data_IF_006779429319
#
_entry.id   IF_006779429319
#
_cell.length_a   1.000
_cell.length_b   1.000
_cell.length_c   1.000
_cell.angle_alpha   90.00
_cell.angle_beta   90.00
_cell.angle_gamma   90.00
#
_symmetry.space_group_name_H-M   'P 1'
#
loop_
_entity.id
_entity.type
_entity.pdbx_description
1 polymer ?
#
# COMPACT_ATOMS: atom_id res chain seq x y z
N UNK A 1 -12.36 52.17 -27.64
CA UNK A 1 -12.30 51.97 -26.44
C UNK A 1 -12.88 51.13 -26.34
N UNK A 2 -12.69 50.16 -26.95
CA UNK A 2 -12.90 48.69 -26.36
C UNK A 2 -11.99 47.58 -25.29
N UNK A 3 -12.27 47.44 -24.21
CA UNK A 3 -11.04 46.45 -23.52
C UNK A 3 -11.01 45.25 -24.00
N UNK A 4 -9.96 44.80 -24.84
CA UNK A 4 -9.27 44.09 -24.92
C UNK A 4 -8.11 43.08 -24.08
N UNK A 5 -9.17 42.54 -22.92
CA UNK A 5 -8.71 41.61 -21.87
C UNK A 5 -8.15 40.21 -22.04
N UNK A 6 -6.99 39.92 -21.95
CA UNK A 6 -6.72 38.51 -22.66
C UNK A 6 -7.31 37.10 -22.28
N UNK A 7 -8.16 36.38 -23.04
CA UNK A 7 -7.93 34.82 -23.45
C UNK A 7 -7.17 33.91 -23.19
N UNK A 8 -6.01 34.31 -22.62
CA UNK A 8 -4.50 33.52 -23.03
C UNK A 8 -4.19 32.77 -21.63
N UNK A 9 -4.88 32.21 -21.00
CA UNK A 9 -4.53 31.37 -19.34
C UNK A 9 -5.61 30.64 -18.88
N UNK A 10 -6.28 29.56 -19.71
CA UNK A 10 -6.37 28.03 -19.39
C UNK A 10 -6.18 26.76 -20.13
N UNK A 11 -5.05 26.72 -20.73
CA UNK A 11 -4.93 24.95 -20.98
C UNK A 11 -3.93 24.41 -19.95
N UNK A 12 -3.68 25.03 -19.75
CA UNK A 12 -2.50 24.05 -18.35
C UNK A 12 -3.16 23.35 -17.44
N UNK A 13 -3.96 23.13 -16.43
CA UNK A 13 -4.95 22.59 -15.66
C UNK A 13 -5.30 21.05 -15.94
N UNK A 14 -5.47 20.75 -16.87
CA UNK A 14 -6.03 19.15 -17.31
C UNK A 14 -5.20 18.03 -17.09
N UNK A 15 -4.13 18.85 -17.66
CA UNK A 15 -2.93 17.42 -18.00
C UNK A 15 -2.55 16.67 -16.80
N UNK A 16 -2.37 17.67 -15.75
CA UNK A 16 -1.86 17.19 -14.59
C UNK A 16 -2.48 16.00 -13.53
N UNK A 17 -3.80 15.87 -13.41
CA UNK A 17 -4.40 14.90 -12.95
C UNK A 17 -3.96 13.29 -13.10
N UNK A 18 -3.74 13.39 -14.61
CA UNK A 18 -3.60 12.16 -15.33
C UNK A 18 -2.05 11.74 -15.06
N UNK A 19 -1.41 12.30 -14.91
CA UNK A 19 0.29 12.44 -14.07
C UNK A 19 0.53 12.38 -12.83
N UNK A 20 -0.51 12.69 -11.88
CA UNK A 20 -0.50 12.20 -10.21
C UNK A 20 -0.65 10.88 -10.15
N UNK A 21 -2.14 10.53 -10.78
CA UNK A 21 -2.56 8.99 -10.78
C UNK A 21 -1.65 8.15 -11.37
N UNK A 22 -0.88 8.38 -12.26
CA UNK A 22 0.34 7.67 -12.96
C UNK A 22 1.23 7.21 -11.65
N UNK A 23 1.77 8.41 -11.38
CA UNK A 23 2.64 8.32 -10.13
C UNK A 23 2.80 7.44 -8.81
N UNK A 24 1.48 7.58 -8.55
CA UNK A 24 1.30 6.77 -7.51
C UNK A 24 0.51 5.32 -7.58
N UNK A 25 0.42 5.14 -8.78
CA UNK A 25 0.42 3.37 -9.16
C UNK A 25 1.84 2.89 -9.03
N UNK A 26 2.49 3.94 -9.56
CA UNK A 26 4.22 3.83 -10.23
C UNK A 26 4.45 3.22 -8.68
N UNK A 27 4.73 4.71 -7.43
CA UNK A 27 5.05 4.47 -6.48
C UNK A 27 4.24 2.91 -5.92
N UNK A 28 3.04 2.60 -5.86
CA UNK A 28 2.51 1.27 -4.94
C UNK A 28 3.28 0.09 -6.07
N UNK A 29 3.33 0.27 -6.99
CA UNK A 29 4.07 -1.08 -8.00
C UNK A 29 6.10 -0.88 -7.68
N UNK A 30 6.10 0.09 -7.29
CA UNK A 30 7.96 0.13 -6.82
C UNK A 30 7.41 -0.79 -5.24
N UNK A 31 6.84 -0.32 -4.26
CA UNK A 31 6.90 -0.25 -2.57
C UNK A 31 5.94 -2.01 -2.73
N UNK A 32 5.55 -2.14 -3.70
CA UNK A 32 5.34 -3.86 -4.06
C UNK A 32 6.88 -4.99 -4.44
N UNK A 33 7.12 -4.23 -5.60
CA UNK A 33 8.38 -5.22 -5.73
C UNK A 33 9.62 -5.08 -4.65
N UNK A 34 9.35 -4.16 -4.12
CA UNK A 34 10.52 -3.54 -3.21
C UNK A 34 10.54 -4.50 -1.79
N UNK A 35 9.01 -4.99 -1.48
CA UNK A 35 8.70 -5.54 -0.74
C UNK A 35 8.81 -7.00 -0.88
N UNK A 36 8.61 -7.37 -1.94
CA UNK A 36 8.10 -8.62 -2.30
C UNK A 36 8.93 -10.23 -1.88
N UNK A 37 10.21 -9.89 -2.10
CA UNK A 37 11.44 -10.86 -1.74
C UNK A 37 11.26 -11.25 -0.04
N UNK A 38 11.10 -10.40 0.97
CA UNK A 38 10.44 -10.38 1.86
C UNK A 38 9.27 -10.48 2.60
N UNK A 39 8.46 -10.77 1.10
CA UNK A 39 6.97 -11.14 1.52
C UNK A 39 7.60 -12.56 1.31
N UNK A 40 8.50 -13.36 0.17
CA UNK A 40 8.26 -14.84 0.01
C UNK A 40 8.89 -15.51 1.24
N UNK A 41 9.52 -14.72 1.93
CA UNK A 41 10.79 -15.45 2.81
C UNK A 41 9.81 -15.79 4.58
N UNK A 42 9.00 -14.31 4.39
CA UNK A 42 8.81 -14.63 5.71
C UNK A 42 7.16 -14.84 5.85
N UNK A 43 6.34 -14.68 4.67
CA UNK A 43 4.77 -15.13 4.72
C UNK A 43 4.37 -16.66 4.02
N UNK A 44 5.56 -16.63 2.58
CA UNK A 44 4.90 -17.27 1.47
C UNK A 44 5.59 -18.64 2.32
N UNK A 45 6.63 -18.92 2.62
CA UNK A 45 7.63 -19.78 3.02
C UNK A 45 7.52 -20.22 4.52
N UNK A 46 6.62 -19.68 5.25
CA UNK A 46 5.91 -20.03 6.70
C UNK A 46 4.58 -20.91 6.49
N UNK A 47 4.46 -21.80 7.44
CA UNK A 47 3.11 -22.70 7.41
C UNK A 47 1.93 -21.54 7.27
N UNK A 48 0.66 -21.56 6.75
CA UNK A 48 -0.40 -20.58 6.46
C UNK A 48 -0.54 -20.28 7.51
N UNK A 49 -1.01 -19.30 8.56
CA UNK A 49 -1.42 -18.44 9.30
C UNK A 49 -2.44 -18.06 8.74
N UNK A 50 -4.00 -17.70 9.16
CA UNK A 50 -5.38 -16.53 8.50
C UNK A 50 -4.85 -15.74 8.91
N UNK A 51 -4.05 -14.78 9.59
CA UNK A 51 -3.09 -13.41 9.53
C UNK A 51 -2.54 -13.40 8.20
N UNK A 52 -1.47 -14.19 7.63
CA UNK A 52 -0.87 -14.48 6.81
C UNK A 52 -1.71 -14.90 5.11
N UNK A 53 -2.86 -15.37 5.16
CA UNK A 53 -3.43 -15.30 4.38
C UNK A 53 -4.69 -13.76 3.86
N UNK A 54 -5.11 -13.67 5.13
CA UNK A 54 -5.88 -12.47 5.30
C UNK A 54 -4.66 -11.14 4.18
N UNK A 55 -3.64 -10.90 4.56
CA UNK A 55 -2.30 -10.17 4.47
C UNK A 55 -2.31 -10.43 2.98
N UNK A 56 -2.24 -11.57 2.02
CA UNK A 56 -1.60 -11.94 0.82
C UNK A 56 -2.95 -11.14 -0.11
N UNK A 57 -4.49 -11.80 0.74
CA UNK A 57 -5.75 -11.54 -0.06
C UNK A 57 -5.74 -10.16 -0.22
N UNK A 58 -5.28 -9.26 0.90
CA UNK A 58 -5.85 -7.58 0.31
C UNK A 58 -5.01 -6.86 -0.43
N UNK A 59 -3.27 -7.51 -0.13
CA UNK A 59 -2.66 -7.31 -1.43
C UNK A 59 -2.14 -7.39 -2.54
N UNK A 60 -3.23 -8.92 -2.68
CA UNK A 60 -3.24 -9.09 -4.38
C UNK A 60 -4.28 -8.63 -5.24
N UNK A 61 -5.65 -8.61 -4.20
CA UNK A 61 -6.63 -7.58 -4.37
C UNK A 61 -6.44 -6.43 -5.01
N UNK A 62 -5.72 -5.35 -4.00
CA UNK A 62 -5.15 -3.84 -4.49
C UNK A 62 -4.23 -4.09 -5.30
N UNK A 63 -3.67 -5.27 -6.03
CA UNK A 63 -3.05 -5.30 -7.27
C UNK A 63 -4.07 -5.41 -8.59
N UNK A 64 -4.63 -5.98 -8.47
CA UNK A 64 -6.03 -6.60 -9.68
C UNK A 64 -6.74 -5.41 -9.51
N UNK A 65 -6.94 -4.61 -8.57
CA UNK A 65 -7.87 -3.40 -9.05
C UNK A 65 -7.35 -2.64 -9.55
N UNK A 66 -5.73 -1.88 -9.34
CA UNK A 66 -4.93 -1.18 -10.00
C UNK A 66 -4.83 -1.68 -11.52
N UNK A 67 -4.61 -2.81 -11.07
CA UNK A 67 -4.26 -3.26 -13.07
C UNK A 67 -5.50 -3.34 -13.99
N UNK A 68 -7.10 -3.91 -13.69
CA UNK A 68 -7.78 -3.10 -14.14
C UNK A 68 -8.56 -1.74 -14.45
N UNK A 69 -7.89 -0.66 -12.89
CA UNK A 69 -8.08 0.45 -13.40
C UNK A 69 -7.19 0.88 -14.24
N UNK A 70 -5.51 0.40 -14.47
CA UNK A 70 -4.83 0.39 -15.80
C UNK A 70 -5.58 0.41 -17.23
N UNK A 71 -6.11 -1.06 -17.20
CA UNK A 71 -6.60 -1.95 -18.59
C UNK A 71 -7.63 -0.29 -18.94
N UNK A 72 -8.58 0.11 -18.04
CA UNK A 72 -9.67 0.94 -18.34
C UNK A 72 -9.20 2.40 -18.90
N UNK A 73 -8.24 2.43 -18.20
CA UNK A 73 -7.70 3.86 -18.97
C UNK A 73 -7.05 3.42 -20.24
N UNK A 74 -6.50 2.48 -20.93
CA UNK A 74 -5.63 2.50 -21.70
C UNK A 74 -6.59 2.30 -23.54
N UNK A 75 -6.04 3.58 -24.43
CA UNK A 75 -6.96 3.70 -24.93
C UNK A 75 -7.05 2.59 -26.11
N UNK A 76 -8.22 2.14 -26.19
CA UNK A 76 -8.29 1.07 -27.10
C UNK A 76 -9.84 0.57 -27.72
N UNK A 77 -10.41 -0.14 -28.52
CA UNK A 77 -11.71 -0.41 -29.34
C UNK A 77 -12.27 -1.66 -28.74
N UNK A 78 -13.35 -1.27 -27.50
CA UNK A 78 -14.01 -2.76 -26.76
C UNK A 78 -15.24 -2.25 -27.14
N UNK A 79 -16.03 -3.24 -26.80
CA UNK A 79 -17.27 -3.53 -27.14
C UNK A 79 -18.15 -2.65 -26.23
N UNK A 80 -19.64 -2.50 -26.10
CA UNK A 80 -20.53 -1.90 -24.82
C UNK A 80 -19.97 -3.07 -23.48
N UNK A 81 -20.44 -4.26 -24.09
CA UNK A 81 -20.66 -5.19 -22.65
C UNK A 81 -19.06 -5.49 -22.50
N UNK A 82 -17.82 -5.48 -23.17
CA UNK A 82 -17.00 -5.45 -22.57
C UNK A 82 -16.43 -4.45 -21.36
N UNK A 83 -17.13 -3.24 -21.92
CA UNK A 83 -16.91 -2.03 -21.27
C UNK A 83 -17.54 -2.09 -19.35
N UNK A 84 -18.92 -3.07 -19.62
CA UNK A 84 -19.88 -2.58 -18.97
C UNK A 84 -19.07 -4.24 -17.74
N UNK A 85 -18.46 -5.48 -18.28
CA UNK A 85 -17.87 -6.22 -17.47
C UNK A 85 -16.91 -5.38 -16.76
N UNK A 86 -15.70 -4.92 -17.24
CA UNK A 86 -14.96 -4.79 -16.67
C UNK A 86 -14.88 -3.49 -15.36
N UNK A 87 -16.32 -2.47 -15.56
CA UNK A 87 -16.64 -1.54 -14.74
C UNK A 87 -17.34 -2.52 -14.00
N UNK A 88 -17.78 -3.40 -13.85
CA UNK A 88 -18.47 -3.98 -12.71
C UNK A 88 -17.44 -4.54 -11.98
N UNK A 89 -16.44 -5.54 -12.93
CA UNK A 89 -15.52 -6.52 -12.19
C UNK A 89 -14.53 -5.35 -11.00
N UNK A 90 -14.49 -4.05 -11.59
CA UNK A 90 -13.56 -3.14 -10.89
C UNK A 90 -14.34 -2.92 -9.62
N UNK A 91 -15.81 -2.65 -9.84
CA UNK A 91 -16.70 -2.24 -8.58
C UNK A 91 -16.31 -3.22 -7.30
N UNK A 92 -16.42 -4.39 -7.72
CA UNK A 92 -16.42 -5.82 -7.33
C UNK A 92 -15.17 -5.87 -6.37
N UNK A 93 -14.36 -5.21 -7.06
CA UNK A 93 -12.78 -5.58 -6.23
C UNK A 93 -12.46 -4.13 -5.66
N UNK A 94 -12.90 -3.62 -5.81
CA UNK A 94 -12.95 -2.11 -4.61
C UNK A 94 -13.60 -2.37 -3.71
N UNK A 95 -14.85 -2.83 -3.32
CA UNK A 95 -15.75 -3.34 -2.42
C UNK A 95 -14.77 -4.18 -1.69
N UNK A 96 -14.55 -5.34 -2.42
CA UNK A 96 -13.68 -6.58 -2.09
C UNK A 96 -12.24 -5.69 -1.03
N UNK A 97 -11.37 -5.23 -1.70
CA UNK A 97 -10.09 -4.38 -0.75
C UNK A 97 -10.76 -3.31 -0.03
N UNK A 98 -11.64 -2.99 0.52
CA UNK A 98 -12.06 -2.05 1.02
C UNK A 98 -12.68 -2.71 2.51
N UNK A 99 -13.24 -4.35 2.33
CA UNK A 99 -13.47 -4.90 3.19
C UNK A 99 -12.40 -5.57 4.01
N UNK A 100 -11.52 -6.06 3.09
CA UNK A 100 -10.22 -6.78 3.35
C UNK A 100 -9.35 -5.89 4.07
N UNK A 101 -9.38 -4.51 4.02
CA UNK A 101 -8.51 -3.41 4.72
C UNK A 101 -9.15 -2.60 5.95
N UNK A 102 -10.44 -3.40 6.02
CA UNK A 102 -11.40 -2.94 7.52
C UNK A 102 -11.45 -4.57 8.31
N UNK A 103 -10.82 -5.69 7.83
CA UNK A 103 -10.94 -6.64 8.66
C UNK A 103 -8.99 -6.65 9.00
N UNK A 104 -8.35 -5.91 8.29
CA UNK A 104 -6.89 -5.81 8.72
C UNK A 104 -6.88 -4.87 10.01
N UNK A 105 -7.50 -3.52 9.79
CA UNK A 105 -7.43 -2.68 10.42
C UNK A 105 -8.07 -3.07 12.55
N UNK A 106 -8.75 -4.32 12.08
CA UNK A 106 -9.27 -4.44 13.27
C UNK A 106 -8.50 -5.44 13.73
N UNK A 107 -7.86 -6.51 12.93
CA UNK A 107 -6.43 -7.06 14.01
C UNK A 107 -5.68 -5.98 14.42
N UNK A 108 -5.27 -4.79 13.36
CA UNK A 108 -4.59 -4.47 14.28
C UNK A 108 -5.08 -4.05 15.80
N UNK A 109 -6.27 -3.42 15.41
CA UNK A 109 -6.78 -3.06 16.81
C UNK A 109 -6.89 -4.14 18.05
N UNK A 110 -6.90 -5.49 17.75
CA UNK A 110 -7.13 -6.38 18.52
C UNK A 110 -5.43 -6.42 19.32
N UNK A 111 -4.48 -6.65 18.16
CA UNK A 111 -3.30 -6.93 18.83
C UNK A 111 -2.34 -5.43 19.67
N UNK A 112 -2.75 -4.75 19.48
CA UNK A 112 -2.56 -2.86 20.31
C UNK A 112 -3.44 -2.99 21.78
N UNK A 113 -3.80 -4.15 22.57
CA UNK A 113 -4.53 -4.45 23.68
C UNK A 113 -5.94 -3.82 24.06
N UNK A 114 -6.60 -3.74 22.29
CA UNK A 114 -7.73 -2.48 22.33
C UNK A 114 -7.92 -1.39 22.69
N UNK A 115 -6.30 -0.40 22.21
CA UNK A 115 -6.42 1.14 22.68
C UNK A 115 -7.32 1.25 21.21
N UNK A 116 -8.58 2.22 22.17
CA UNK A 116 -9.34 3.73 21.74
C UNK A 116 -8.75 4.21 20.83
N UNK A 117 -7.67 4.68 21.36
CA UNK A 117 -6.92 6.10 19.66
C UNK A 117 -6.63 5.32 18.61
N UNK A 118 -6.09 3.83 18.37
CA UNK A 118 -6.04 3.30 17.34
C UNK A 118 -7.32 3.26 16.46
N UNK A 119 -8.50 2.50 17.43
CA UNK A 119 -9.60 2.87 16.80
C UNK A 119 -10.35 3.58 16.37
N UNK A 120 -9.90 5.05 16.89
CA UNK A 120 -10.78 6.19 16.20
C UNK A 120 -9.54 6.69 15.29
N UNK A 121 -8.71 6.16 14.66
CA UNK A 121 -7.66 6.61 13.98
C UNK A 121 -7.93 5.55 12.74
N UNK A 122 -8.46 4.35 13.13
CA UNK A 122 -8.93 3.30 11.97
C UNK A 122 -10.27 3.58 11.38
N UNK A 123 -10.93 3.84 11.99
CA UNK A 123 -12.33 4.22 11.64
C UNK A 123 -12.61 5.69 11.13
N UNK A 124 -11.59 6.71 11.13
CA UNK A 124 -11.86 7.86 10.79
C UNK A 124 -11.21 7.72 9.39
N UNK A 125 -9.81 6.72 9.22
CA UNK A 125 -9.50 6.28 8.24
C UNK A 125 -10.21 5.98 7.60
N UNK A 126 -11.30 4.50 8.02
CA UNK A 126 -11.98 4.01 7.18
C UNK A 126 -13.69 4.85 6.73
N UNK A 127 -13.85 5.72 7.47
CA UNK A 127 -15.24 6.57 7.05
C UNK A 127 -14.82 7.46 5.84
N UNK A 128 -13.48 8.09 6.25
CA UNK A 128 -12.94 9.06 4.81
C UNK A 128 -13.10 8.80 3.68
N UNK A 129 -12.44 7.21 3.64
CA UNK A 129 -12.25 6.04 2.90
C UNK A 129 -13.92 6.09 2.25
N UNK A 130 -14.93 5.37 2.98
CA UNK A 130 -16.54 4.87 2.33
C UNK A 130 -17.19 6.33 1.91
N UNK A 131 -16.86 7.69 2.54
CA UNK A 131 -17.07 8.84 2.24
C UNK A 131 -16.82 9.00 0.63
N UNK A 132 -15.50 9.00 0.39
CA UNK A 132 -14.58 9.15 -0.84
C UNK A 132 -15.37 8.39 -1.99
N UNK A 133 -15.49 6.96 -1.74
CA UNK A 133 -15.93 6.05 -2.45
C UNK A 133 -17.05 6.10 -2.35
N UNK A 134 -18.08 6.02 -1.70
CA UNK A 134 -19.68 5.68 -1.62
C UNK A 134 -20.32 7.47 -2.18
N UNK A 135 -19.87 8.77 -1.58
CA UNK A 135 -20.99 9.48 -1.76
C UNK A 135 -20.13 10.36 -2.74
N UNK A 136 -18.64 10.57 -3.26
CA UNK A 136 -18.28 11.30 -4.25
C UNK A 136 -17.92 10.60 -5.69
N UNK A 137 -17.70 9.29 -5.34
CA UNK A 137 -17.82 8.47 -7.02
C UNK A 137 -19.29 8.75 -8.18
N UNK A 138 -20.68 8.12 -7.21
CA UNK A 138 -21.81 8.50 -7.68
C UNK A 138 -22.26 9.61 -8.14
N UNK A 139 -21.95 10.41 -7.31
CA UNK A 139 -22.86 12.25 -7.35
C UNK A 139 -21.30 12.56 -8.55
N UNK A 140 -20.11 12.27 -9.06
CA UNK A 140 -19.40 12.98 -10.28
C UNK A 140 -19.23 11.67 -11.42
N UNK A 141 -20.22 10.66 -11.06
CA UNK A 141 -20.09 9.89 -12.10
C UNK A 141 -21.42 9.85 -13.22
N UNK A 142 -22.66 10.99 -12.95
CA UNK A 142 -23.36 11.02 -13.79
C UNK A 142 -22.75 11.72 -15.20
N UNK A 143 -22.28 12.16 -14.84
CA UNK A 143 -20.84 12.65 -16.42
C UNK A 143 -20.63 12.20 -17.36
N UNK A 144 -19.97 10.36 -16.07
CA UNK A 144 -19.26 9.64 -17.10
C UNK A 144 -19.84 8.51 -17.48
N UNK A 145 -21.74 8.54 -17.23
CA UNK A 145 -22.57 7.52 -17.91
C UNK A 145 -22.11 8.19 -19.64
N UNK A 146 -22.27 9.67 -19.50
CA UNK A 146 -22.51 10.26 -20.71
C UNK A 146 -21.20 10.19 -21.64
N UNK A 147 -20.45 8.96 -20.97
CA UNK A 147 -19.59 8.75 -22.04
C UNK A 147 -19.46 7.66 -23.21
N UNK A 148 -20.51 7.17 -23.05
CA UNK A 148 -20.97 6.37 -24.57
C UNK A 148 -21.80 6.95 -25.33
N UNK A 149 -22.25 8.33 -24.87
CA UNK A 149 -22.35 9.89 -25.64
C UNK A 149 -20.93 10.48 -26.40
N UNK A 150 -20.13 9.69 -25.96
CA UNK A 150 -19.22 10.64 -26.92
C UNK A 150 -18.93 11.16 -28.07
N UNK A 151 -20.03 10.37 -28.67
CA UNK A 151 -20.58 10.67 -30.21
C UNK A 151 -21.78 11.81 -30.34
N UNK A 152 -22.31 11.59 -29.06
CA UNK A 152 -23.47 12.76 -29.01
C UNK A 152 -22.89 13.77 -28.40
N UNK A 153 -21.55 14.10 -27.33
CA UNK A 153 -20.66 15.37 -27.56
C UNK A 153 -20.09 15.68 -28.53
N UNK A 154 -19.54 14.82 -28.84
CA UNK A 154 -18.86 15.35 -30.37
C UNK A 154 -20.08 16.01 -31.60
N UNK A 155 -21.23 15.78 -31.40
CA UNK A 155 -21.92 16.69 -32.65
C UNK A 155 -22.74 17.34 -31.95
N UNK A 156 -22.70 17.65 -29.98
CA UNK A 156 -23.29 18.81 -29.07
C UNK A 156 -21.72 19.81 -29.37
N UNK A 157 -20.26 19.54 -29.50
CA UNK A 157 -19.44 20.78 -29.47
C UNK A 157 -19.22 20.87 -30.82
N UNK A 158 -19.39 20.45 -31.59
CA UNK A 158 -19.36 21.06 -33.22
C UNK A 158 -20.86 22.19 -33.33
N UNK A 159 -21.13 22.45 -31.98
CA UNK A 159 -21.69 23.77 -31.84
C UNK A 159 -21.56 25.01 -31.15
N UNK A 160 -21.16 25.99 -31.99
CA UNK A 160 -19.73 26.82 -31.29
C UNK A 160 -20.45 27.79 -29.94
N UNK A 161 -21.90 27.91 -29.91
CA UNK A 161 -22.82 28.01 -28.87
C UNK A 161 -22.99 27.75 -27.75
N UNK A 162 -22.45 26.00 -27.45
CA UNK A 162 -22.28 25.07 -26.31
C UNK A 162 -21.18 25.62 -25.48
N UNK A 163 -20.32 26.19 -25.60
CA UNK A 163 -19.00 26.47 -25.11
C UNK A 163 -18.96 27.44 -23.83
N UNK A 164 -20.17 27.93 -23.81
CA UNK A 164 -20.21 29.41 -22.64
C UNK A 164 -21.03 28.60 -21.10
N UNK A 165 -21.37 27.67 -21.23
CA UNK A 165 -21.97 27.00 -20.22
C UNK A 165 -21.21 25.99 -19.59
N UNK A 166 -20.30 25.52 -19.55
CA UNK A 166 -19.46 24.41 -19.30
C UNK A 166 -18.30 25.00 -18.18
N UNK A 167 -18.21 26.13 -17.55
CA UNK A 167 -16.91 27.02 -17.24
C UNK A 167 -16.70 27.13 -15.46
N UNK A 168 -17.76 26.05 -15.05
CA UNK A 168 -17.99 26.18 -13.18
C UNK A 168 -17.56 24.61 -12.59
N UNK A 169 -16.98 24.28 -12.98
CA UNK A 169 -16.21 23.02 -12.20
C UNK A 169 -14.88 23.12 -11.65
N UNK A 170 -14.50 23.83 -10.94
CA UNK A 170 -13.21 23.65 -10.24
C UNK A 170 -13.58 22.98 -8.85
N UNK A 171 -14.47 22.48 -8.00
CA UNK A 171 -14.44 21.41 -7.34
C UNK A 171 -13.98 19.98 -7.64
N UNK A 172 -14.53 19.40 -8.56
CA UNK A 172 -14.15 18.11 -9.38
C UNK A 172 -12.46 18.02 -9.41
N UNK A 173 -12.13 18.69 -10.00
CA UNK A 173 -10.59 19.14 -10.59
C UNK A 173 -9.58 19.09 -9.20
N UNK A 174 -10.48 19.97 -8.26
CA UNK A 174 -9.46 19.64 -6.96
C UNK A 174 -9.45 18.14 -6.36
N UNK A 175 -10.68 17.45 -6.12
CA UNK A 175 -10.91 16.48 -5.80
C UNK A 175 -10.01 14.85 -6.47
N UNK A 176 -9.94 15.23 -8.02
CA UNK A 176 -9.38 14.56 -8.13
C UNK A 176 -7.89 14.80 -8.75
N UNK A 177 -7.36 15.78 -8.28
CA UNK A 177 -6.34 16.39 -7.96
C UNK A 177 -5.22 15.76 -6.75
N UNK A 178 -6.25 15.77 -5.77
CA UNK A 178 -5.61 14.93 -4.21
C UNK A 178 -4.77 12.92 -4.96
N UNK A 179 -3.65 13.02 -4.33
CA UNK A 179 -2.92 11.75 -4.35
C UNK A 179 -4.51 10.61 -4.13
N UNK A 180 -4.61 9.82 -4.41
CA UNK A 180 -5.71 8.58 -4.03
C UNK A 180 -5.35 8.36 -3.06
N UNK A 181 -6.41 8.47 -1.85
CA UNK A 181 -5.66 8.11 -0.36
C UNK A 181 -5.81 6.79 -0.03
N UNK A 182 -6.36 6.12 -1.40
CA UNK A 182 -6.35 4.42 -1.39
C UNK A 182 -5.32 3.76 -1.23
N UNK A 183 -4.21 3.79 -1.18
CA UNK A 183 -2.79 3.00 -1.82
C UNK A 183 -2.29 3.46 -0.36
N UNK A 184 -1.76 4.69 0.07
CA UNK A 184 -1.26 5.05 0.97
C UNK A 184 -1.76 4.38 2.55
N UNK A 185 -2.67 3.68 2.78
CA UNK A 185 -3.03 3.06 4.03
C UNK A 185 -2.85 1.65 4.07
N UNK A 186 -2.58 1.02 2.57
CA UNK A 186 -2.36 -0.52 2.33
C UNK A 186 -0.54 -0.61 2.54
N UNK A 187 0.43 0.57 1.70
CA UNK A 187 1.82 0.73 1.74
C UNK A 187 2.11 1.21 3.52
N UNK A 188 1.40 1.70 4.06
CA UNK A 188 2.04 2.10 5.57
C UNK A 188 1.71 0.70 6.64
N UNK A 189 0.42 0.00 6.07
CA UNK A 189 0.00 -1.15 6.08
C UNK A 189 1.16 -2.39 6.32
N UNK A 190 1.01 -2.26 5.03
CA UNK A 190 2.51 -3.54 4.51
C UNK A 190 3.49 -3.15 5.34
N UNK A 191 4.51 -2.12 5.81
CA UNK A 191 5.08 -1.92 5.98
C UNK A 191 5.08 -1.71 7.47
N UNK A 192 4.45 -1.77 8.38
CA UNK A 192 4.20 -1.42 9.84
C UNK A 192 4.07 -3.48 10.08
N UNK A 193 3.04 -3.86 9.23
CA UNK A 193 3.20 -5.88 9.60
C UNK A 193 5.19 -6.26 9.40
N UNK A 194 5.27 -6.01 8.20
CA UNK A 194 6.62 -6.46 8.25
C UNK A 194 7.86 -5.53 9.03
N UNK A 195 7.84 -4.69 9.42
CA UNK A 195 8.63 -4.43 10.76
C UNK A 195 8.54 -5.01 11.84
N UNK A 196 6.94 -5.01 12.28
CA UNK A 196 6.88 -5.84 13.40
C UNK A 196 7.38 -7.39 13.00
N UNK A 197 7.34 -7.83 12.21
CA UNK A 197 7.76 -9.04 11.88
C UNK A 197 9.07 -9.13 12.25
N UNK A 198 9.99 -8.05 11.78
CA UNK A 198 11.12 -8.24 11.67
C UNK A 198 12.05 -8.50 13.15
N UNK A 199 11.40 -7.34 14.22
CA UNK A 199 11.63 -6.86 15.19
C UNK A 199 10.89 -8.57 15.72
N UNK A 200 10.25 -9.14 15.81
CA UNK A 200 9.35 -10.08 16.68
C UNK A 200 10.20 -11.41 16.40
N UNK A 201 11.00 -11.62 14.76
CA UNK A 201 12.20 -12.83 14.65
C UNK A 201 13.48 -12.61 14.95
N UNK A 202 13.70 -11.14 15.17
CA UNK A 202 14.99 -10.45 16.37
C UNK A 202 15.31 -11.16 17.68
N UNK A 203 13.95 -10.92 18.29
CA UNK A 203 13.37 -11.27 19.45
C UNK A 203 13.63 -12.90 19.79
N UNK A 204 12.92 -13.62 18.71
CA UNK A 204 13.02 -14.86 18.25
C UNK A 204 14.40 -15.74 18.83
N UNK A 205 15.09 -15.16 17.78
CA UNK A 205 16.85 -15.55 17.73
C UNK A 205 17.74 -15.15 18.90
N UNK A 206 16.98 -13.74 19.79
CA UNK A 206 17.81 -13.15 20.41
C UNK A 206 17.67 -14.15 21.91
N UNK A 207 16.64 -14.65 21.87
CA UNK A 207 15.62 -15.69 23.07
C UNK A 207 16.40 -17.04 23.26
N UNK A 208 16.44 -17.87 21.89
CA UNK A 208 17.31 -18.80 21.28
C UNK A 208 18.86 -18.39 21.90
N UNK A 209 19.71 -17.08 21.41
CA UNK A 209 21.05 -17.20 22.28
C UNK A 209 20.87 -17.01 23.28
N UNK A 210 20.14 -16.17 23.55
CA UNK A 210 20.07 -16.34 25.33
C UNK A 210 19.54 -17.35 26.23
N UNK A 211 19.20 -18.69 25.42
CA UNK A 211 18.66 -19.50 26.43
C UNK A 211 19.56 -20.50 25.84
N UNK A 212 20.36 -20.92 24.81
CA UNK A 212 21.69 -21.66 25.02
C UNK A 212 22.89 -21.07 26.07
N UNK A 213 22.82 -19.66 26.22
CA UNK A 213 23.11 -19.22 27.33
C UNK A 213 23.10 -18.78 28.52
N UNK A 214 22.49 -19.12 28.63
CA UNK A 214 21.02 -19.34 30.26
C UNK A 214 21.56 -20.90 30.32
N UNK A 215 22.24 -22.05 29.63
CA UNK A 215 22.77 -22.66 30.18
C UNK A 215 24.14 -22.87 30.89
N UNK A 216 24.49 -21.56 30.50
CA UNK A 216 25.99 -21.34 31.15
C UNK A 216 25.70 -21.18 32.59
N UNK A 217 25.48 -22.10 33.43
CA UNK A 217 25.62 -21.91 34.84
C UNK A 217 27.15 -21.01 35.53
N UNK A 218 27.60 -20.02 35.49
CA UNK A 218 28.56 -19.77 36.32
C UNK A 218 28.90 -20.33 37.69
N UNK A 219 29.73 -20.57 37.65
CA UNK A 219 29.79 -21.09 39.31
C UNK A 219 29.90 -19.78 40.07
N UNK A 220 29.11 -19.40 40.90
CA UNK A 220 28.75 -18.51 42.39
C UNK A 220 29.32 -18.89 43.44
N UNK A 221 30.60 -19.41 43.83
CA UNK A 221 31.22 -19.08 44.26
C UNK A 221 31.97 -18.20 45.46
N UNK A 222 30.94 -17.77 46.26
CA UNK A 222 31.48 -16.72 47.20
C UNK A 222 32.92 -16.45 48.06
N UNK A 223 33.94 -17.33 47.38
CA UNK A 223 34.87 -16.58 48.18
C UNK A 223 36.54 -16.42 46.94
N UNK A 224 35.48 -16.61 45.50
CA UNK A 224 37.17 -16.68 44.35
C UNK A 224 36.40 -15.97 43.10
N UNK A 225 35.80 -14.36 43.37
CA UNK A 225 35.91 -13.52 42.75
C UNK A 225 35.67 -13.60 41.05
N UNK A 226 34.49 -13.35 40.45
CA UNK A 226 34.51 -13.19 38.84
C UNK A 226 35.93 -13.62 37.89
N UNK A 227 36.13 -14.73 37.78
CA UNK A 227 37.37 -15.54 37.17
C UNK A 227 36.68 -16.21 35.86
N UNK A 228 35.08 -15.43 35.68
CA UNK A 228 34.44 -15.48 34.03
C UNK A 228 35.05 -14.00 33.13
N UNK A 229 35.93 -13.81 33.17
CA UNK A 229 36.58 -12.57 33.03
C UNK A 229 36.86 -13.43 31.23
N UNK A 230 36.29 -12.86 29.83
CA UNK A 230 36.62 -13.55 29.02
C UNK A 230 38.22 -13.41 28.81
N UNK A 231 39.05 -14.53 27.90
CA UNK A 231 40.17 -14.54 27.86
C UNK A 231 40.78 -13.80 26.23
N UNK A 232 41.68 -13.17 26.48
CA UNK A 232 42.55 -12.80 25.48
C UNK A 232 43.01 -13.74 24.50
N UNK A 233 42.91 -14.20 23.39
CA UNK A 233 43.86 -14.88 22.64
C UNK A 233 44.81 -14.77 22.13
N UNK A 234 45.81 -15.06 22.35
CA UNK A 234 47.09 -14.93 21.57
C UNK A 234 47.90 -16.41 21.80
N UNK A 235 48.04 -16.59 20.89
CA UNK A 235 49.29 -17.24 19.28
C UNK A 235 49.90 -17.90 20.34
N UNK A 236 49.98 -18.93 19.77
CA UNK A 236 51.25 -19.44 18.69
C UNK A 236 52.24 -20.72 19.82
N UNK A 237 52.98 -21.59 19.56
CA UNK A 237 53.62 -21.99 18.43
C UNK A 237 53.31 -23.87 17.80
N UNK A 238 53.74 -24.06 16.89
CA UNK A 238 53.46 -26.13 16.76
C UNK A 238 55.01 -26.15 16.31
N UNK A 239 55.63 -26.62 17.60
CA UNK A 239 57.29 -27.35 17.22
C UNK A 239 57.36 -28.40 18.11
N UNK A 240 57.95 -29.69 18.22
CA UNK A 240 58.47 -30.42 17.39
C UNK A 240 58.79 -31.77 17.67
N UNK A 241 58.33 -33.11 17.44
CA UNK A 241 58.76 -34.14 18.46
C UNK A 241 59.32 -35.11 17.45
N UNK A 242 60.93 -35.38 17.75
CA UNK A 242 61.61 -36.39 17.02
C UNK A 242 61.39 -37.08 18.46
N UNK A 243 61.49 -38.63 17.68
CA UNK A 243 61.78 -40.12 18.38
C UNK A 243 62.76 -41.22 17.97
N UNK A 244 63.43 -41.30 18.67
CA UNK A 244 64.35 -42.29 18.60
C UNK A 244 63.94 -43.27 18.75
N UNK A 245 63.86 -44.69 17.95
CA UNK A 245 64.61 -45.81 17.93
C UNK A 245 65.22 -46.75 17.00
#
# INVERSE_FOLDING_TARGET
>A
MHLLLPQVLTPFRSKNWRLNSRIFSALWILDFVATLPTEIRTLWLRKPTGPSVLFILNRYFCLLFLSLGLVAITPGNSTDQECQILYNSYQVLETLSVVMTTLFALRVYAIYNKSHIILVISALLITFRLFTDTLLIPHLVPHFRSFQDVNTWLRVNQNPKAKVLATNQPIVEILNSLPAPISLPNILISRLVLNLRTFSSLEETRSQTISTISGLNFATNRMLGNIGAPMRSGEVEQEEEDVEE
#
